data_IF_257028994195
#
_entry.id   IF_257028994195
#
_cell.length_a   1.000
_cell.length_b   1.000
_cell.length_c   1.000
_cell.angle_alpha   90.00
_cell.angle_beta   90.00
_cell.angle_gamma   90.00
#
_symmetry.space_group_name_H-M   'P 1'
#
loop_
_entity.id
_entity.type
_entity.pdbx_description
1 polymer ?
#
# COMPACT_ATOMS: atom_id res chain seq x y z
N UNK A 1 14.88 -4.51 -57.81
CA UNK A 1 14.77 -3.64 -56.63
C UNK A 1 13.64 -4.42 -55.54
N UNK A 2 14.56 -4.30 -54.24
CA UNK A 2 13.61 -5.37 -53.69
C UNK A 2 12.92 -5.00 -52.34
N UNK A 3 11.38 -4.70 -52.38
CA UNK A 3 10.46 -4.35 -51.86
C UNK A 3 10.86 -4.72 -50.62
N UNK A 4 11.11 -3.88 -49.29
CA UNK A 4 11.06 -4.41 -48.02
C UNK A 4 9.57 -4.60 -47.73
N UNK A 5 9.28 -5.71 -47.19
CA UNK A 5 8.35 -6.17 -46.05
C UNK A 5 8.30 -5.73 -45.17
N UNK A 6 7.68 -4.42 -44.82
CA UNK A 6 7.63 -4.17 -42.84
C UNK A 6 6.41 -5.37 -42.68
N UNK A 7 7.12 -5.29 -41.48
CA UNK A 7 6.18 -6.31 -41.04
C UNK A 7 5.35 -5.71 -40.36
N UNK A 8 3.72 -6.50 -39.99
CA UNK A 8 3.06 -5.30 -39.47
C UNK A 8 3.53 -5.21 -37.47
N UNK A 9 3.21 -3.82 -37.65
CA UNK A 9 3.36 -3.69 -35.94
C UNK A 9 2.31 -3.74 -35.07
N UNK A 10 2.81 -4.91 -34.62
CA UNK A 10 1.84 -5.18 -33.32
C UNK A 10 1.07 -4.33 -32.71
N UNK A 11 -0.08 -3.55 -33.15
CA UNK A 11 -0.46 -2.17 -32.87
C UNK A 11 -1.53 -2.55 -31.52
N UNK A 12 -1.34 -2.05 -30.77
CA UNK A 12 -2.65 -2.18 -29.09
C UNK A 12 -4.25 -2.24 -29.84
N UNK A 13 -5.16 -3.39 -29.69
CA UNK A 13 -6.21 -3.32 -29.92
C UNK A 13 -6.74 -3.58 -28.57
N UNK A 14 -7.36 -2.15 -28.56
CA UNK A 14 -8.67 -1.90 -27.31
C UNK A 14 -9.87 -3.53 -27.50
N UNK A 15 -9.66 -3.75 -28.59
CA UNK A 15 -10.86 -4.79 -28.85
C UNK A 15 -10.12 -6.01 -28.36
N UNK A 16 -9.06 -6.08 -28.21
CA UNK A 16 -8.58 -7.57 -28.27
C UNK A 16 -8.26 -7.27 -26.68
N UNK A 17 -8.03 -6.58 -26.31
CA UNK A 17 -8.19 -6.47 -24.46
C UNK A 17 -9.43 -6.71 -24.13
N UNK A 18 -10.80 -6.17 -24.94
CA UNK A 18 -12.02 -6.25 -24.05
C UNK A 18 -12.31 -7.95 -24.69
N UNK A 19 -11.70 -8.90 -25.02
CA UNK A 19 -12.17 -10.35 -25.47
C UNK A 19 -11.70 -10.57 -24.27
N UNK A 20 -10.47 -10.37 -23.48
CA UNK A 20 -10.10 -11.01 -22.18
C UNK A 20 -9.90 -10.64 -21.35
N UNK A 21 -10.38 -9.38 -21.09
CA UNK A 21 -10.58 -8.59 -19.55
C UNK A 21 -12.33 -8.25 -19.81
N UNK A 22 -12.80 -7.98 -18.64
CA UNK A 22 -13.87 -7.70 -18.36
C UNK A 22 -13.99 -7.00 -17.35
N UNK A 23 -13.76 -5.82 -16.96
CA UNK A 23 -14.07 -4.93 -15.79
C UNK A 23 -15.08 -4.70 -15.42
N UNK A 24 -15.30 -4.82 -13.93
CA UNK A 24 -16.81 -4.68 -13.50
C UNK A 24 -16.95 -3.50 -12.36
N UNK A 25 -17.48 -2.74 -12.07
CA UNK A 25 -17.67 -1.88 -10.78
C UNK A 25 -18.42 -3.11 -9.95
N UNK A 26 -18.48 -2.81 -8.60
CA UNK A 26 -19.24 -3.74 -7.45
C UNK A 26 -20.29 -2.87 -7.25
N UNK A 27 -20.40 -1.91 -7.70
CA UNK A 27 -22.02 -0.98 -7.90
C UNK A 27 -23.06 -1.25 -8.84
N UNK A 28 -22.37 -2.09 -10.09
CA UNK A 28 -23.12 -2.45 -11.36
C UNK A 28 -23.47 -4.16 -10.95
N UNK A 29 -24.96 -3.94 -10.45
CA UNK A 29 -25.59 -5.17 -9.95
C UNK A 29 -26.25 -5.17 -11.23
N UNK A 30 -26.84 -5.15 -11.95
CA UNK A 30 -27.06 -5.34 -13.52
C UNK A 30 -26.47 -6.38 -14.23
N UNK A 31 -25.09 -5.33 -14.72
CA UNK A 31 -23.84 -6.45 -15.22
C UNK A 31 -23.82 -7.52 -14.59
N UNK A 32 -23.57 -7.61 -12.98
CA UNK A 32 -23.20 -8.45 -12.60
C UNK A 32 -23.93 -9.74 -12.32
N UNK A 33 -25.51 -9.50 -12.52
CA UNK A 33 -26.57 -10.62 -12.63
C UNK A 33 -26.64 -11.16 -14.03
N UNK A 34 -26.04 -10.30 -14.77
CA UNK A 34 -26.00 -11.23 -15.98
C UNK A 34 -24.87 -12.17 -16.36
N UNK A 35 -23.95 -11.61 -16.06
CA UNK A 35 -22.72 -12.39 -15.52
C UNK A 35 -22.79 -13.93 -14.89
N UNK A 36 -23.57 -13.65 -13.50
CA UNK A 36 -24.08 -14.79 -13.27
C UNK A 36 -25.03 -15.58 -13.93
N UNK A 37 -25.54 -15.01 -14.32
CA UNK A 37 -26.59 -15.76 -14.81
C UNK A 37 -26.05 -16.51 -16.66
N UNK A 38 -25.62 -15.49 -17.48
CA UNK A 38 -24.70 -16.17 -18.48
C UNK A 38 -23.53 -16.87 -18.38
N UNK A 39 -22.98 -17.21 -17.53
CA UNK A 39 -20.87 -17.05 -17.04
C UNK A 39 -20.95 -18.00 -16.11
N UNK A 40 -21.73 -18.11 -15.38
CA UNK A 40 -22.00 -18.74 -13.71
C UNK A 40 -20.81 -17.64 -12.56
N UNK A 41 -20.50 -16.63 -13.05
CA UNK A 41 -19.69 -15.25 -12.52
C UNK A 41 -20.27 -15.00 -11.09
N UNK A 42 -20.40 -15.20 -10.26
CA UNK A 42 -21.02 -15.06 -8.79
C UNK A 42 -19.87 -14.04 -7.87
N UNK A 43 -19.93 -12.83 -7.81
CA UNK A 43 -19.34 -11.73 -6.82
C UNK A 43 -19.81 -11.38 -5.57
N UNK A 44 -21.15 -11.81 -5.49
CA UNK A 44 -21.93 -11.62 -4.28
C UNK A 44 -20.95 -12.77 -2.61
N UNK A 45 -20.42 -13.23 -3.14
CA UNK A 45 -20.11 -14.21 -2.28
C UNK A 45 -18.51 -13.36 -2.12
N UNK A 46 -18.31 -12.60 -0.61
CA UNK A 46 -17.48 -12.34 -0.02
C UNK A 46 -16.45 -13.41 0.55
N UNK A 47 -15.53 -13.67 0.16
CA UNK A 47 -14.59 -14.20 0.77
C UNK A 47 -13.34 -14.25 0.65
N UNK A 48 -12.52 -13.78 2.02
CA UNK A 48 -11.42 -13.29 2.34
C UNK A 48 -10.34 -14.27 1.16
N UNK A 49 -10.30 -15.38 1.27
CA UNK A 49 -9.64 -16.89 0.48
C UNK A 49 -9.88 -16.89 -1.14
N UNK A 50 -8.65 -17.50 -1.73
CA UNK A 50 -9.12 -18.57 -3.10
C UNK A 50 -10.46 -19.19 -3.16
N UNK A 51 -11.31 -18.98 -4.13
CA UNK A 51 -12.32 -20.10 -3.89
C UNK A 51 -12.70 -20.29 -5.51
N UNK A 52 -13.20 -21.47 -5.96
CA UNK A 52 -13.82 -21.69 -7.00
C UNK A 52 -14.92 -21.77 -7.19
N UNK A 53 -15.11 -21.87 -8.35
CA UNK A 53 -16.68 -21.99 -8.64
C UNK A 53 -17.10 -21.60 -10.61
N UNK A 54 -17.64 -23.06 -10.55
CA UNK A 54 -17.63 -23.27 -12.09
C UNK A 54 -16.31 -23.48 -12.53
N UNK A 55 -16.19 -22.62 -13.87
CA UNK A 55 -14.75 -22.85 -14.42
C UNK A 55 -14.19 -21.47 -13.91
N UNK A 56 -14.01 -20.83 -13.13
CA UNK A 56 -13.67 -19.90 -12.71
C UNK A 56 -12.60 -19.86 -10.78
N UNK A 57 -11.53 -19.44 -11.48
CA UNK A 57 -11.13 -18.86 -9.95
C UNK A 57 -11.07 -18.13 -9.43
N UNK A 58 -11.48 -17.28 -8.17
CA UNK A 58 -11.28 -16.02 -7.86
C UNK A 58 -10.57 -15.85 -6.84
N UNK A 59 -9.64 -14.65 -6.91
CA UNK A 59 -8.60 -13.95 -6.76
C UNK A 59 -8.98 -12.91 -5.56
N UNK A 60 -9.58 -12.82 -4.15
CA UNK A 60 -9.58 -11.60 -3.88
C UNK A 60 -7.98 -11.25 -3.64
N UNK A 61 -7.82 -9.59 -3.51
CA UNK A 61 -6.36 -9.04 -3.66
C UNK A 61 -6.91 -7.15 -2.91
N UNK A 62 -6.77 -7.61 -1.48
CA UNK A 62 -6.68 -6.22 -1.13
C UNK A 62 -5.55 -5.15 -1.44
N UNK A 63 -6.15 -4.01 -2.76
CA UNK A 63 -4.59 -3.35 -3.38
C UNK A 63 -4.79 -2.14 -2.20
N UNK A 64 -3.58 -2.03 -1.64
CA UNK A 64 -3.02 -0.40 -1.60
C UNK A 64 -2.55 0.37 -2.52
N UNK A 65 -3.00 1.77 -2.43
CA UNK A 65 -2.26 2.37 -3.65
C UNK A 65 -2.81 3.99 -2.92
N UNK A 66 -2.28 4.65 -4.03
CA UNK A 66 -1.88 5.92 -3.44
C UNK A 66 -2.79 6.70 -4.73
N UNK A 67 -3.74 7.89 -3.87
CA UNK A 67 -5.23 8.91 -4.79
C UNK A 67 -4.66 10.16 -3.91
N UNK A 68 -3.63 10.97 -5.25
CA UNK A 68 -2.73 11.79 -4.60
C UNK A 68 -2.08 11.95 -3.65
N UNK A 69 -2.39 12.40 -2.76
CA UNK A 69 -1.53 12.42 -1.59
C UNK A 69 -2.06 10.94 0.09
N UNK A 70 -3.40 10.60 -0.31
CA UNK A 70 -4.10 9.60 0.24
C UNK A 70 -3.94 8.45 0.58
N UNK A 71 -3.17 7.54 1.01
CA UNK A 71 -3.05 6.24 1.06
C UNK A 71 -5.03 5.47 1.43
N UNK A 72 -5.45 4.65 0.15
CA UNK A 72 -6.43 3.98 -0.23
C UNK A 72 -5.79 2.12 -0.01
N UNK A 73 -7.28 1.60 0.87
CA UNK A 73 -7.52 0.05 0.54
C UNK A 73 -8.69 -0.11 0.12
N UNK A 74 -8.65 -0.80 -0.98
CA UNK A 74 -9.62 -1.86 -1.29
C UNK A 74 -9.32 -2.97 -1.94
N UNK A 75 -10.26 -3.61 -1.78
CA UNK A 75 -10.61 -5.11 -2.16
C UNK A 75 -10.93 -5.49 -4.06
N UNK A 76 -10.33 -5.83 -4.31
CA UNK A 76 -10.17 -5.97 -6.05
C UNK A 76 -10.34 -7.86 -6.00
N UNK A 77 -11.72 -8.44 -6.70
CA UNK A 77 -11.73 -9.42 -7.20
C UNK A 77 -11.48 -9.98 -8.37
N UNK A 78 -10.79 -11.16 -8.90
CA UNK A 78 -10.33 -11.33 -9.93
C UNK A 78 -10.90 -12.72 -10.16
N UNK A 79 -11.92 -13.10 -11.26
CA UNK A 79 -12.65 -14.34 -11.70
C UNK A 79 -11.62 -14.37 -13.05
N UNK A 80 -11.17 -15.79 -12.78
CA UNK A 80 -9.98 -16.08 -13.64
C UNK A 80 -10.43 -17.23 -14.61
N UNK A 81 -11.31 -17.18 -15.65
CA UNK A 81 -11.60 -18.36 -16.33
C UNK A 81 -10.12 -18.88 -17.89
N UNK A 82 -10.99 -19.61 -18.56
CA UNK A 82 -10.03 -20.00 -19.46
C UNK A 82 -9.68 -19.08 -20.57
N UNK A 83 -10.73 -18.00 -21.24
CA UNK A 83 -10.65 -17.46 -22.37
C UNK A 83 -10.89 -16.14 -21.78
N UNK A 84 -11.24 -15.67 -20.56
CA UNK A 84 -11.42 -14.06 -20.11
C UNK A 84 -10.97 -13.89 -18.36
N UNK A 85 -10.76 -12.60 -18.06
CA UNK A 85 -10.52 -12.26 -16.73
C UNK A 85 -11.67 -11.48 -16.18
N UNK A 86 -12.23 -11.63 -15.21
CA UNK A 86 -13.32 -10.45 -14.85
C UNK A 86 -12.87 -9.89 -13.34
N UNK A 87 -12.99 -8.65 -13.32
CA UNK A 87 -12.63 -7.77 -12.23
C UNK A 87 -13.60 -6.76 -11.81
N UNK A 88 -13.97 -7.03 -10.46
CA UNK A 88 -15.09 -6.75 -9.61
C UNK A 88 -13.67 -5.56 -8.86
N UNK A 89 -14.09 -4.59 -8.85
CA UNK A 89 -13.52 -3.37 -8.05
C UNK A 89 -14.80 -1.97 -7.91
N UNK A 90 -14.29 -1.41 -7.05
CA UNK A 90 -14.95 -0.11 -6.54
C UNK A 90 -15.42 0.83 -7.37
N UNK A 91 -14.81 1.15 -7.94
CA UNK A 91 -15.44 2.24 -9.20
C UNK A 91 -14.34 1.86 -10.31
N UNK A 92 -15.30 2.31 -11.81
CA UNK A 92 -14.52 2.04 -12.77
C UNK A 92 -14.07 3.58 -13.74
N UNK A 93 -13.47 3.99 -14.13
CA UNK A 93 -11.86 3.59 -14.04
C UNK A 93 -11.24 3.25 -12.87
N UNK A 94 -10.45 2.42 -12.77
CA UNK A 94 -9.61 1.90 -11.19
C UNK A 94 -8.11 2.74 -11.48
N UNK A 95 -7.71 3.56 -11.15
CA UNK A 95 -6.34 4.24 -11.69
C UNK A 95 -5.13 3.12 -11.25
N UNK A 96 -5.18 2.55 -10.47
CA UNK A 96 -4.21 1.12 -10.46
C UNK A 96 -3.88 0.70 -11.54
N UNK A 97 -4.85 0.27 -12.48
CA UNK A 97 -4.57 -0.52 -13.87
C UNK A 97 -4.28 0.33 -14.79
N UNK A 98 -4.19 1.89 -15.04
CA UNK A 98 -3.98 2.42 -15.65
C UNK A 98 -2.34 2.01 -16.44
N UNK A 99 -1.55 1.45 -15.45
CA UNK A 99 -0.34 1.65 -15.71
C UNK A 99 -0.26 -0.17 -16.54
N UNK A 100 -1.50 -0.81 -15.82
CA UNK A 100 -1.17 -2.35 -16.78
C UNK A 100 -1.90 -2.07 -18.03
N UNK A 101 -2.86 -1.66 -18.06
CA UNK A 101 -3.30 -0.86 -19.41
C UNK A 101 -2.22 -0.80 -20.28
N UNK A 102 -1.33 0.61 -20.23
CA UNK A 102 -0.25 0.70 -20.63
C UNK A 102 0.90 0.02 -21.15
N UNK A 103 0.87 -1.01 -20.11
CA UNK A 103 1.70 -1.88 -20.20
C UNK A 103 1.36 -2.83 -21.74
N UNK A 104 0.00 -3.27 -21.42
CA UNK A 104 -0.50 -4.06 -21.83
C UNK A 104 -0.75 -3.24 -23.77
N UNK A 105 -0.29 -2.08 -23.65
CA UNK A 105 -0.13 -1.88 -24.99
C UNK A 105 1.73 -1.22 -25.59
N UNK A 106 2.21 -1.53 -24.56
CA UNK A 106 4.01 -1.61 -24.80
C UNK A 106 4.22 -2.98 -25.05
N UNK A 107 3.60 -3.80 -24.83
CA UNK A 107 3.47 -5.87 -25.07
C UNK A 107 2.01 -6.21 -25.13
N UNK A 108 1.48 -6.31 -26.58
CA UNK A 108 0.43 -6.36 -26.47
C UNK A 108 0.37 -8.32 -26.95
N UNK A 109 1.03 -8.59 -27.06
CA UNK A 109 1.29 -10.57 -26.47
C UNK A 109 0.61 -10.93 -24.68
N UNK A 110 0.84 -9.21 -24.00
CA UNK A 110 0.12 -9.56 -22.84
C UNK A 110 -1.50 -9.57 -23.05
N UNK A 111 -1.67 -9.14 -23.68
CA UNK A 111 -3.30 -8.48 -23.77
C UNK A 111 -4.19 -9.48 -24.39
N UNK A 112 -3.38 -10.39 -25.37
CA UNK A 112 -3.93 -11.67 -26.05
C UNK A 112 -3.94 -12.88 -25.47
N UNK A 113 -3.95 -12.98 -23.86
CA UNK A 113 -5.44 -14.15 -22.88
C UNK A 113 -5.43 -13.31 -22.12
N UNK A 114 -6.15 -14.62 -21.19
CA UNK A 114 -6.77 -14.15 -19.63
C UNK A 114 -5.54 -14.26 -18.62
N UNK A 115 -4.66 -14.63 -19.10
CA UNK A 115 -3.18 -14.79 -18.06
C UNK A 115 -2.29 -13.80 -17.98
N UNK A 116 -1.99 -13.50 -19.50
CA UNK A 116 -1.54 -12.11 -19.58
C UNK A 116 -1.91 -11.30 -19.31
N UNK A 117 -3.38 -11.12 -18.93
CA UNK A 117 -3.63 -9.58 -18.66
C UNK A 117 -4.16 -10.03 -17.28
N UNK A 118 -3.90 -10.76 -16.69
CA UNK A 118 -3.85 -11.08 -15.45
C UNK A 118 -2.82 -10.51 -14.60
N UNK A 119 -1.49 -11.31 -15.28
CA UNK A 119 -0.04 -11.03 -14.93
C UNK A 119 -0.15 -9.28 -14.70
N UNK A 120 -0.50 -8.37 -16.04
CA UNK A 120 -0.04 -6.99 -16.28
C UNK A 120 -1.04 -6.33 -14.69
N UNK A 121 -2.06 -6.94 -14.94
CA UNK A 121 -2.83 -6.06 -13.55
C UNK A 121 -2.66 -6.38 -12.14
N UNK A 122 -1.92 -7.88 -11.57
CA UNK A 122 -1.31 -8.03 -10.43
C UNK A 122 0.19 -7.45 -10.39
N UNK A 123 0.74 -6.86 -11.31
CA UNK A 123 1.90 -6.25 -11.65
C UNK A 123 1.85 -4.55 -11.07
N UNK A 124 0.62 -4.46 -12.26
CA UNK A 124 0.45 -2.91 -11.65
C UNK A 124 -0.11 -2.53 -10.33
N UNK A 125 -0.96 -4.06 -9.63
CA UNK A 125 -0.88 -3.34 -8.05
C UNK A 125 0.50 -3.54 -7.15
N UNK A 126 1.39 -4.37 -7.67
CA UNK A 126 2.62 -4.51 -6.86
C UNK A 126 3.27 -3.19 -6.82
N UNK A 127 3.30 -2.77 -7.92
CA UNK A 127 3.94 -1.13 -8.67
C UNK A 127 3.02 -0.15 -7.65
N UNK A 128 2.06 -0.09 -7.46
CA UNK A 128 1.02 0.84 -6.75
C UNK A 128 0.95 0.74 -5.17
N UNK A 129 1.42 -0.72 -4.67
CA UNK A 129 1.87 -0.68 -3.16
C UNK A 129 3.40 -0.51 -2.87
N UNK A 130 4.48 -0.71 -4.13
CA UNK A 130 5.96 -0.66 -3.94
C UNK A 130 5.43 1.57 -3.80
N UNK A 131 4.86 2.57 -4.73
CA UNK A 131 4.36 3.78 -4.57
C UNK A 131 4.07 4.05 -2.89
N UNK A 132 3.22 3.79 -2.35
CA UNK A 132 2.62 3.50 -1.07
C UNK A 132 3.91 3.25 0.13
N UNK A 133 4.69 2.22 -0.09
CA UNK A 133 5.52 1.95 0.84
C UNK A 133 6.71 2.93 0.50
N UNK A 134 7.46 3.55 -0.82
CA UNK A 134 7.50 4.77 -0.93
C UNK A 134 7.77 5.76 -0.01
N UNK A 135 6.29 6.52 0.07
CA UNK A 135 5.30 7.46 0.54
C UNK A 135 5.84 7.38 2.00
N UNK A 136 5.74 6.04 2.30
CA UNK A 136 5.60 5.80 4.22
C UNK A 136 7.50 6.12 4.29
N UNK A 137 8.38 5.36 3.54
CA UNK A 137 9.77 5.32 4.00
C UNK A 137 10.19 7.24 4.06
N UNK A 138 9.62 7.55 3.06
CA UNK A 138 10.00 9.09 3.00
C UNK A 138 9.78 9.95 4.26
N UNK A 139 8.23 9.59 4.45
CA UNK A 139 7.68 9.93 5.86
C UNK A 139 8.60 9.91 7.05
N UNK A 140 8.85 8.28 7.65
CA UNK A 140 9.75 8.21 8.40
C UNK A 140 11.54 8.10 8.34
N UNK A 141 11.50 8.96 7.16
CA UNK A 141 12.82 9.74 6.67
C UNK A 141 13.31 11.18 7.33
N UNK A 142 11.72 11.63 6.91
CA UNK A 142 11.30 13.01 7.56
C UNK A 142 11.41 13.21 9.26
N UNK A 143 10.72 11.92 9.49
CA UNK A 143 10.47 12.11 10.66
C UNK A 143 11.92 11.79 11.99
N UNK A 144 12.51 11.09 11.41
CA UNK A 144 13.55 10.46 12.25
C UNK A 144 14.41 12.22 11.70
N UNK A 145 14.80 12.79 10.56
CA UNK A 145 15.61 14.35 10.70
C UNK A 145 15.01 15.09 11.83
N UNK A 146 13.65 14.95 12.18
CA UNK A 146 13.18 16.28 12.44
C UNK A 146 13.42 15.52 14.08
N UNK A 147 13.35 14.47 14.62
CA UNK A 147 13.83 14.15 16.03
C UNK A 147 15.77 14.62 16.39
N UNK A 148 16.49 14.35 15.12
CA UNK A 148 17.91 14.61 15.71
C UNK A 148 17.62 16.72 15.48
N UNK A 149 17.52 16.91 14.40
CA UNK A 149 17.41 18.45 14.44
C UNK A 149 16.85 19.12 15.74
N UNK A 150 15.87 18.47 16.56
CA UNK A 150 15.07 19.35 17.42
C UNK A 150 16.23 18.80 19.09
N UNK A 151 17.36 18.84 18.99
CA UNK A 151 18.17 18.35 20.10
C UNK A 151 18.72 19.88 20.40
N UNK A 152 18.67 21.33 19.47
CA UNK A 152 19.10 22.69 19.14
C UNK A 152 18.31 23.54 19.61
N UNK A 153 17.55 23.57 20.76
CA UNK A 153 16.60 25.14 21.36
C UNK A 153 14.68 25.18 20.78
N UNK A 154 14.47 25.21 21.76
CA UNK A 154 13.68 26.49 22.43
C UNK A 154 12.05 26.58 21.67
N UNK A 155 11.07 26.05 22.44
CA UNK A 155 10.23 26.71 22.51
C UNK A 155 8.91 25.47 23.10
N UNK A 156 8.27 25.73 24.15
CA UNK A 156 8.08 24.24 24.85
C UNK A 156 6.65 24.37 24.20
N UNK A 157 5.86 24.80 24.00
CA UNK A 157 4.19 24.93 23.20
C UNK A 157 4.39 24.38 22.07
N UNK A 158 5.43 25.20 21.37
CA UNK A 158 5.55 24.67 19.74
C UNK A 158 6.48 23.23 20.02
N UNK A 159 7.26 22.55 20.68
CA UNK A 159 7.85 21.37 21.08
C UNK A 159 6.77 20.38 20.97
N UNK A 160 5.70 20.63 21.89
CA UNK A 160 4.51 20.02 22.31
C UNK A 160 3.68 19.33 21.03
N UNK A 161 3.10 20.64 20.57
CA UNK A 161 2.62 20.30 18.98
C UNK A 161 3.35 19.44 17.70
N UNK A 162 4.27 19.68 17.58
CA UNK A 162 5.21 18.95 16.97
C UNK A 162 5.34 17.86 17.00
N UNK A 163 5.80 17.64 18.31
CA UNK A 163 5.42 15.92 19.09
C UNK A 163 4.33 14.84 18.68
N UNK A 164 2.85 15.88 18.55
CA UNK A 164 2.00 15.15 18.13
C UNK A 164 1.94 14.98 16.83
N UNK A 165 2.22 16.18 16.06
CA UNK A 165 2.38 15.87 14.26
C UNK A 165 3.49 14.87 14.13
N UNK A 166 4.31 14.44 15.07
CA UNK A 166 5.12 13.39 14.82
C UNK A 166 4.78 12.09 15.16
N UNK A 167 4.22 12.23 16.04
CA UNK A 167 3.66 10.64 16.56
C UNK A 167 2.12 10.55 15.84
N UNK A 168 1.60 11.48 14.67
CA UNK A 168 0.34 11.19 13.46
C UNK A 168 0.55 10.60 12.78
N UNK A 169 2.14 10.88 12.21
CA UNK A 169 3.02 11.05 10.68
C UNK A 169 3.28 9.32 11.22
N UNK A 170 3.91 8.84 12.54
CA UNK A 170 4.56 7.68 12.53
C UNK A 170 3.32 6.71 12.46
N UNK A 171 2.36 6.92 13.11
CA UNK A 171 1.04 6.14 12.99
C UNK A 171 0.42 6.05 11.49
N UNK A 172 0.88 6.97 10.54
CA UNK A 172 -0.01 6.69 9.13
C UNK A 172 1.35 5.96 8.41
N UNK A 173 2.60 6.04 8.94
CA UNK A 173 3.34 5.34 8.19
C UNK A 173 3.45 3.92 8.36
N UNK A 174 3.20 3.73 9.86
CA UNK A 174 3.30 2.37 10.49
C UNK A 174 1.94 1.47 9.27
N UNK A 175 0.36 2.37 9.91
CA UNK A 175 -0.38 1.89 8.95
C UNK A 175 0.07 1.35 7.39
N UNK A 176 0.64 2.56 6.52
CA UNK A 176 0.63 2.44 5.48
C UNK A 176 1.47 0.99 5.49
N UNK A 177 2.50 1.08 5.82
CA UNK A 177 3.71 -0.37 6.22
C UNK A 177 2.97 -1.95 6.19
N UNK A 178 1.97 -1.59 6.91
CA UNK A 178 0.72 -2.95 7.31
C UNK A 178 -0.27 -3.01 6.16
N UNK A 179 -0.48 -2.02 5.38
CA UNK A 179 -1.34 -2.00 4.27
C UNK A 179 -1.08 -2.75 3.62
N UNK A 180 0.46 -1.99 2.98
CA UNK A 180 1.31 -2.90 2.10
C UNK A 180 1.52 -4.12 2.28
N UNK A 181 1.70 -4.56 3.45
CA UNK A 181 2.34 -6.33 3.79
C UNK A 181 0.92 -7.25 3.37
N UNK A 182 0.06 -6.47 3.80
CA UNK A 182 -0.80 -7.40 3.81
C UNK A 182 -1.61 -7.54 2.12
N UNK A 183 -0.90 -6.47 0.97
CA UNK A 183 -1.03 -6.58 -0.52
C UNK A 183 -0.48 -7.25 -1.25
N UNK A 184 1.00 -7.26 -0.45
CA UNK A 184 1.93 -8.35 -0.75
C UNK A 184 1.75 -9.52 -0.58
N UNK A 185 1.15 -9.76 0.72
CA UNK A 185 0.51 -11.27 0.88
C UNK A 185 -0.28 -12.09 0.23
N UNK A 186 -1.11 -11.38 -0.04
CA UNK A 186 -2.21 -11.66 -1.27
C UNK A 186 -1.97 -11.53 -2.65
N UNK A 187 -1.23 -10.75 -3.10
CA UNK A 187 -0.45 -10.36 -4.48
C UNK A 187 0.45 -11.95 -4.54
N UNK A 188 1.43 -12.06 -3.88
CA UNK A 188 1.94 -13.35 -4.26
C UNK A 188 0.91 -15.17 -3.74
N UNK A 189 -0.43 -14.59 -3.24
CA UNK A 189 -1.14 -15.75 -3.34
C UNK A 189 -1.97 -15.69 -4.77
N UNK A 190 -2.11 -14.53 -4.99
CA UNK A 190 -2.69 -14.43 -6.80
C UNK A 190 -1.64 -14.65 -7.51
N UNK A 191 -0.73 -14.44 -7.32
CA UNK A 191 0.56 -14.63 -8.46
C UNK A 191 0.62 -16.11 -8.13
N UNK A 192 0.73 -16.83 -6.94
CA UNK A 192 1.13 -18.24 -7.52
C UNK A 192 -0.06 -19.35 -7.32
N UNK A 193 -1.41 -18.82 -7.67
CA UNK A 193 -2.45 -19.37 -8.44
C UNK A 193 -2.39 -19.38 -9.79
N UNK A 194 -2.03 -17.92 -10.00
CA UNK A 194 -1.76 -17.76 -11.59
C UNK A 194 -1.03 -18.56 -12.37
N UNK A 195 0.78 -19.17 -11.66
CA UNK A 195 1.37 -19.64 -11.86
C UNK A 195 0.93 -20.83 -11.96
N UNK A 196 0.12 -21.48 -11.29
CA UNK A 196 -0.73 -23.08 -11.30
C UNK A 196 -1.66 -23.08 -12.29
N UNK A 197 -2.27 -22.23 -12.51
CA UNK A 197 -3.23 -22.11 -13.80
C UNK A 197 -2.90 -22.21 -15.14
N UNK A 198 -1.80 -21.37 -14.86
CA UNK A 198 -0.78 -21.37 -16.46
C UNK A 198 -0.27 -22.93 -16.79
N UNK A 199 -0.33 -23.47 -16.20
CA UNK A 199 1.12 -24.56 -15.86
C UNK A 199 1.93 -24.93 -16.33
N UNK A 200 2.95 -25.59 -16.28
CA UNK A 200 4.39 -26.04 -16.34
C UNK A 200 4.58 -25.78 -18.15
N UNK A 201 4.20 -24.77 -18.73
CA UNK A 201 4.51 -24.52 -20.32
C UNK A 201 5.83 -23.81 -19.69
N UNK A 202 6.74 -23.70 -20.29
CA UNK A 202 8.07 -23.20 -20.37
C UNK A 202 7.51 -22.11 -21.47
N UNK A 203 6.91 -20.97 -21.11
CA UNK A 203 7.19 -20.33 -21.83
C UNK A 203 7.64 -18.84 -21.21
N UNK A 204 7.40 -17.52 -22.22
CA UNK A 204 7.67 -16.30 -21.64
C UNK A 204 7.04 -15.70 -20.43
N UNK A 205 6.04 -15.84 -20.61
CA UNK A 205 4.86 -15.76 -19.56
C UNK A 205 5.16 -16.10 -18.08
N UNK A 206 5.56 -17.51 -17.86
CA UNK A 206 5.99 -18.15 -16.64
C UNK A 206 6.90 -17.61 -16.04
N UNK A 207 7.95 -17.35 -17.20
CA UNK A 207 9.01 -16.50 -16.56
C UNK A 207 9.21 -15.21 -15.88
N UNK A 208 7.80 -14.29 -16.53
CA UNK A 208 7.75 -13.40 -16.09
C UNK A 208 7.17 -13.49 -14.95
N UNK A 209 5.90 -14.39 -14.93
CA UNK A 209 5.37 -14.21 -13.71
C UNK A 209 6.52 -15.03 -12.39
N UNK A 210 7.35 -15.63 -12.52
CA UNK A 210 8.15 -16.13 -11.62
C UNK A 210 9.11 -15.08 -11.30
N UNK A 211 8.94 -13.56 -12.07
CA UNK A 211 9.93 -12.36 -11.88
C UNK A 211 9.18 -11.57 -10.68
N UNK A 212 7.64 -11.54 -11.09
CA UNK A 212 6.68 -10.70 -10.34
C UNK A 212 6.51 -11.75 -8.69
N UNK A 213 6.96 -13.00 -8.97
CA UNK A 213 6.83 -13.32 -7.29
C UNK A 213 8.39 -13.02 -6.62
N UNK A 214 9.53 -12.79 -7.54
CA UNK A 214 10.47 -11.90 -6.67
C UNK A 214 10.51 -10.85 -6.05
N UNK A 215 9.67 -9.77 -7.11
CA UNK A 215 9.57 -8.39 -6.90
C UNK A 215 8.33 -8.06 -5.73
N UNK A 216 7.63 -8.87 -5.66
CA UNK A 216 6.09 -9.08 -4.85
C UNK A 216 7.29 -9.20 -3.28
N UNK A 217 8.16 -9.82 -3.27
CA UNK A 217 8.75 -10.83 -2.25
C UNK A 217 9.82 -9.71 -2.02
N UNK A 218 10.76 -9.04 -2.88
CA UNK A 218 11.58 -7.60 -2.70
C UNK A 218 10.77 -7.06 -1.60
N UNK A 219 9.32 -6.19 -2.48
CA UNK A 219 8.81 -5.31 -1.59
C UNK A 219 8.28 -5.78 -0.11
N UNK A 220 7.89 -6.82 -0.35
CA UNK A 220 7.46 -7.52 1.43
C UNK A 220 8.49 -7.05 1.96
N UNK A 221 10.06 -7.41 1.90
CA UNK A 221 11.05 -7.74 2.47
C UNK A 221 11.57 -6.42 3.01
N UNK A 222 11.32 -5.40 2.12
CA UNK A 222 11.59 -4.05 2.38
C UNK A 222 10.37 -3.63 3.67
N UNK A 223 9.37 -3.61 3.19
CA UNK A 223 7.67 -3.53 4.03
C UNK A 223 8.47 -4.26 5.52
N UNK A 224 8.56 -4.66 5.86
CA UNK A 224 9.24 -5.82 6.94
C UNK A 224 10.50 -4.59 7.39
N UNK A 225 11.30 -4.29 6.75
CA UNK A 225 12.64 -3.49 7.56
C UNK A 225 12.02 -1.94 7.62
N UNK A 226 11.34 -1.35 6.77
CA UNK A 226 10.42 -0.23 7.18
C UNK A 226 9.52 -0.26 8.70
N UNK A 227 8.65 -1.71 8.50
CA UNK A 227 7.59 -1.67 10.21
C UNK A 227 9.24 -1.63 11.01
N UNK A 228 9.67 -2.35 11.36
CA UNK A 228 11.31 -2.77 12.20
C UNK A 228 11.72 -0.87 12.46
N UNK A 229 12.07 0.11 11.28
CA UNK A 229 12.19 1.42 11.67
C UNK A 229 11.61 1.92 11.98
N UNK A 230 9.95 1.93 11.82
CA UNK A 230 8.84 2.41 12.33
C UNK A 230 8.52 2.00 14.06
N UNK A 231 8.86 1.02 14.25
CA UNK A 231 9.05 0.53 16.01
C UNK A 231 10.11 1.18 16.49
N UNK A 232 11.27 1.42 15.72
CA UNK A 232 12.17 1.95 16.64
C UNK A 232 12.23 3.44 16.69
N UNK A 233 11.70 4.47 15.89
CA UNK A 233 11.57 5.61 15.77
C UNK A 233 10.19 5.76 17.28
N UNK A 234 9.51 5.34 16.99
CA UNK A 234 8.24 4.44 18.14
C UNK A 234 8.92 4.79 19.03
N UNK A 235 9.88 4.10 19.88
CA UNK A 235 10.37 3.87 20.92
C UNK A 235 11.47 5.02 21.10
N UNK A 236 11.56 5.13 20.49
CA UNK A 236 13.20 7.21 20.25
C UNK A 236 12.25 7.92 21.07
N UNK A 237 10.20 8.01 20.12
CA UNK A 237 9.73 9.21 20.41
C UNK A 237 8.97 9.20 22.03
N UNK A 238 8.85 7.72 22.23
CA UNK A 238 8.72 7.61 23.69
C UNK A 238 9.79 7.77 24.70
N UNK A 239 11.20 7.56 24.39
CA UNK A 239 11.94 7.98 25.64
C UNK A 239 12.29 9.16 25.48
N UNK A 240 11.95 10.09 24.36
CA UNK A 240 11.88 11.43 24.34
C UNK A 240 10.67 11.82 25.10
N UNK A 241 9.78 11.69 25.01
CA UNK A 241 8.85 11.79 25.76
C UNK A 241 8.71 12.02 27.40
N UNK A 242 9.22 10.82 27.96
CA UNK A 242 9.88 10.72 29.29
C UNK A 242 10.85 11.18 29.69
N UNK A 243 11.47 11.62 29.45
CA UNK A 243 12.88 12.73 29.19
C UNK A 243 12.38 14.35 29.58
N UNK A 244 11.15 14.47 28.50
CA UNK A 244 10.68 15.88 28.59
C UNK A 244 9.71 16.08 29.92
N UNK A 245 8.82 14.75 29.99
CA UNK A 245 7.98 14.97 31.42
C UNK A 245 8.86 14.87 32.70
N UNK A 246 10.31 14.15 33.05
CA UNK A 246 11.03 13.98 33.97
C UNK A 246 11.65 15.47 34.07
N UNK A 247 12.25 15.85 33.12
CA UNK A 247 12.69 17.44 33.05
C UNK A 247 11.65 18.79 33.41
N UNK A 248 10.45 18.99 33.29
CA UNK A 248 8.99 19.07 33.46
C UNK A 248 9.33 19.07 35.09
N UNK A 249 8.92 17.78 35.51
CA UNK A 249 8.67 17.42 37.18
C UNK A 249 9.85 18.11 37.75
N UNK A 250 11.01 18.39 37.02
CA UNK A 250 12.24 18.94 37.89
C UNK A 250 12.40 20.42 37.67
N UNK A 251 11.85 21.17 36.68
CA UNK A 251 11.47 22.63 36.55
C UNK A 251 10.58 22.97 37.99
N UNK A 252 9.76 21.99 38.16
CA UNK A 252 8.15 22.52 38.57
C UNK A 252 8.43 22.30 40.45
N UNK A 253 9.60 21.51 40.57
CA UNK A 253 9.94 21.13 41.50
C UNK A 253 10.94 22.51 41.88
N UNK A 254 11.71 22.42 41.33
CA UNK A 254 12.57 23.62 41.81
C UNK A 254 11.89 24.81 41.83
N UNK A 255 11.00 25.37 41.43
CA UNK A 255 10.32 26.79 40.92
C UNK A 255 9.23 26.34 42.33
N UNK A 256 9.02 25.25 43.03
CA UNK A 256 8.13 25.11 44.35
C UNK A 256 9.26 24.93 45.72
N UNK A 257 10.48 24.56 45.32
CA UNK A 257 11.33 25.10 46.60
C UNK A 257 11.75 25.99 46.71
N UNK A 258 11.80 26.94 45.44
CA UNK A 258 11.64 28.29 45.30
C UNK A 258 10.70 29.28 46.08
N UNK A 259 9.63 29.03 45.94
CA UNK A 259 8.67 30.03 46.58
C UNK A 259 8.54 29.26 48.03
N UNK A 260 8.98 28.05 48.86
CA UNK A 260 8.58 27.98 50.00
C UNK A 260 10.08 28.54 50.78
N UNK A 261 11.14 28.31 50.24
CA UNK A 261 12.33 29.62 50.51
C UNK A 261 11.33 30.99 50.56
N UNK A 262 10.96 31.53 49.48
CA UNK A 262 10.62 33.07 49.36
C UNK A 262 9.26 33.24 50.12
N UNK A 263 8.44 32.05 50.51
CA UNK A 263 7.62 32.16 51.86
C UNK A 263 7.88 32.23 53.31
N UNK A 264 9.51 31.53 53.50
CA UNK A 264 10.12 31.64 55.10
C UNK A 264 10.56 32.89 55.05
N UNK A 265 11.58 33.43 54.41
CA UNK A 265 11.78 34.77 54.00
C UNK A 265 10.80 36.11 54.34
N UNK A 266 9.91 35.95 53.78
CA UNK A 266 8.54 36.61 54.15
C UNK A 266 8.06 36.27 55.51
N UNK A 267 7.56 35.38 56.16
CA UNK A 267 7.60 35.12 57.60
C UNK A 267 8.67 35.44 58.36
N UNK A 268 9.95 35.46 58.15
CA UNK A 268 10.87 35.75 58.74
C UNK A 268 11.10 37.38 58.99
N UNK A 269 11.09 38.22 57.87
CA UNK A 269 10.48 39.86 58.16
C UNK A 269 9.78 40.21 58.50
N UNK A 270 8.55 39.26 58.51
CA UNK A 270 7.18 39.68 59.33
C UNK A 270 7.79 39.56 60.77
N UNK A 271 8.18 38.72 61.11
CA UNK A 271 8.44 38.61 62.19
C UNK A 271 9.62 39.31 63.14
N UNK A 272 10.43 39.95 62.36
CA UNK A 272 11.13 40.74 62.79
C UNK A 272 11.01 42.62 62.63
N UNK A 273 10.24 42.71 62.30
CA UNK A 273 9.37 44.16 61.70
C UNK A 273 8.22 44.34 63.21
#
# INVERSE_FOLDING_TARGET
MTSSLGTPTDRFDTEVLGLHWIPLSASDEDTAAVLRERLGIDFSRSHDRIWETGDFVYLPVAATYLRGDTVRRETIVFALGGDFVVTSQSAEPFAPFDRAVAEMGRRPALAGSPHGVLYALLRSLNEAAEGVLGRARSGLAALAREMDAAVDGGDRIREVAELRAAVADLDAAEDAVTMVRDTQRDLARATRRLLAEHGDRAGELSGAIGHLLADIEDVRQRAVAEHDRARYLQHSLLIRLELQQARTVKILALSAALLSIALLALCYFATLA
#
